data_IF_518803029240
#
_entry.id   IF_518803029240
#
_cell.length_a   1.000
_cell.length_b   1.000
_cell.length_c   1.000
_cell.angle_alpha   90.00
_cell.angle_beta   90.00
_cell.angle_gamma   90.00
#
_symmetry.space_group_name_H-M   'P 1'
#
loop_
_entity.id
_entity.type
_entity.pdbx_description
1 polymer ?
#
# COMPACT_ATOMS: atom_id res chain seq x y z
N UNK A 1 -8.34 29.62 62.42
CA UNK A 1 -6.79 29.69 62.16
C UNK A 1 -6.57 29.11 60.97
N UNK A 2 -6.81 28.95 60.13
CA UNK A 2 -5.79 29.05 58.76
C UNK A 2 -4.67 28.84 58.47
N UNK A 3 -3.89 28.12 57.89
CA UNK A 3 -3.97 28.29 55.98
C UNK A 3 -3.05 27.10 55.56
N UNK A 4 -3.19 27.37 54.06
CA UNK A 4 -2.67 26.08 53.71
C UNK A 4 -3.57 25.44 52.17
N UNK A 5 -3.75 25.71 50.64
CA UNK A 5 -3.01 25.75 49.95
C UNK A 5 -3.83 25.66 48.82
N UNK A 6 -3.35 26.55 48.07
CA UNK A 6 -3.88 27.06 46.40
C UNK A 6 -2.25 27.35 46.11
N UNK A 7 -1.96 27.18 45.27
CA UNK A 7 -0.78 26.86 44.30
C UNK A 7 0.09 26.27 43.38
N UNK A 8 -0.74 24.48 43.34
CA UNK A 8 -0.19 23.73 42.54
C UNK A 8 -0.43 23.26 41.14
N UNK A 9 -1.76 24.30 40.35
CA UNK A 9 -2.71 24.17 39.35
C UNK A 9 -2.46 24.72 37.85
N UNK A 10 -1.57 25.73 38.34
CA UNK A 10 -1.14 26.55 36.81
C UNK A 10 -0.24 26.76 36.00
N UNK A 11 0.99 26.05 36.78
CA UNK A 11 1.96 25.95 36.18
C UNK A 11 2.42 24.69 34.97
N UNK A 12 1.70 23.12 35.43
CA UNK A 12 2.06 22.21 34.24
C UNK A 12 1.20 22.30 33.34
N UNK A 13 0.01 23.22 33.16
CA UNK A 13 -1.02 23.45 31.91
C UNK A 13 -0.40 24.43 31.31
N UNK A 14 0.73 25.67 31.66
CA UNK A 14 0.97 26.21 30.41
C UNK A 14 2.34 25.67 30.31
N UNK A 15 3.02 24.77 30.74
CA UNK A 15 4.23 24.15 30.06
C UNK A 15 3.62 22.87 29.00
N UNK A 16 3.10 22.68 29.13
CA UNK A 16 1.96 21.51 28.38
C UNK A 16 1.69 22.33 27.03
N UNK A 17 1.04 23.17 27.45
CA UNK A 17 0.25 24.52 26.15
C UNK A 17 1.82 24.73 25.77
N UNK A 18 2.66 24.95 25.68
CA UNK A 18 3.79 25.44 25.18
C UNK A 18 4.44 24.49 24.71
N UNK A 19 4.92 23.36 25.07
CA UNK A 19 4.88 22.23 23.93
C UNK A 19 4.31 21.82 23.24
N UNK A 20 2.85 22.31 23.35
CA UNK A 20 1.96 21.42 22.06
C UNK A 20 2.02 22.74 21.14
N UNK A 21 2.07 24.25 21.43
CA UNK A 21 2.38 24.98 20.64
C UNK A 21 3.26 25.11 19.78
N UNK A 22 4.76 24.67 20.36
CA UNK A 22 5.91 24.35 19.83
C UNK A 22 5.74 23.61 18.67
N UNK A 23 5.33 22.06 18.70
CA UNK A 23 5.01 21.50 18.03
C UNK A 23 3.84 21.25 16.64
N UNK A 24 3.19 22.76 17.15
CA UNK A 24 2.04 23.12 15.63
C UNK A 24 3.02 23.85 15.14
N UNK A 25 3.64 24.97 15.65
CA UNK A 25 4.82 25.62 14.58
C UNK A 25 5.76 25.44 13.80
N UNK A 26 6.22 23.76 14.80
CA UNK A 26 7.36 23.40 13.60
C UNK A 26 6.71 22.29 12.56
N UNK A 27 5.42 21.84 12.68
CA UNK A 27 4.71 21.41 11.80
C UNK A 27 4.29 22.08 10.71
N UNK A 28 4.13 23.81 10.80
CA UNK A 28 3.52 24.34 9.65
C UNK A 28 4.70 25.26 9.24
N UNK A 29 5.66 24.97 10.20
CA UNK A 29 7.21 25.46 9.76
C UNK A 29 8.31 25.34 8.59
N UNK A 30 8.04 23.56 8.59
CA UNK A 30 8.29 22.40 7.58
C UNK A 30 7.56 22.54 6.16
N UNK A 31 6.23 22.95 6.45
CA UNK A 31 5.11 22.94 5.38
C UNK A 31 5.25 24.43 4.63
N UNK A 32 5.69 24.85 5.14
CA UNK A 32 5.63 26.66 4.86
C UNK A 32 6.80 27.13 4.04
N UNK A 33 8.18 26.62 4.33
CA UNK A 33 9.30 26.96 3.91
C UNK A 33 8.96 27.09 2.22
N UNK A 34 9.28 28.55 2.00
CA UNK A 34 9.89 28.49 0.69
C UNK A 34 10.96 27.92 -0.20
N UNK A 35 10.67 26.84 -1.35
CA UNK A 35 11.74 26.01 -1.83
C UNK A 35 12.30 27.26 -2.85
N UNK A 36 13.53 27.21 -2.15
CA UNK A 36 14.16 28.41 -3.09
C UNK A 36 14.44 28.19 -4.50
N UNK A 37 13.68 29.28 -4.93
CA UNK A 37 13.80 29.06 -6.74
C UNK A 37 15.27 29.35 -7.35
N UNK A 38 15.79 28.17 -7.54
CA UNK A 38 17.31 28.43 -8.27
C UNK A 38 17.27 29.35 -9.20
N UNK A 39 17.94 30.23 -9.95
CA UNK A 39 17.57 31.19 -10.74
C UNK A 39 19.11 31.46 -10.85
N UNK A 40 19.52 30.82 -12.57
CA UNK A 40 20.54 31.43 -13.30
C UNK A 40 21.53 32.23 -12.66
N UNK A 41 23.21 31.60 -12.45
CA UNK A 41 24.26 32.45 -13.14
C UNK A 41 25.56 31.54 -12.47
N UNK A 42 25.85 30.77 -13.75
CA UNK A 42 27.54 30.94 -13.52
C UNK A 42 27.97 29.43 -14.18
N UNK A 43 28.78 29.45 -15.45
CA UNK A 43 29.56 28.90 -16.14
C UNK A 43 30.69 28.57 -15.04
N UNK A 44 30.97 27.10 -14.73
CA UNK A 44 32.31 26.72 -14.85
C UNK A 44 32.52 25.16 -14.58
N UNK A 45 32.65 24.46 -15.18
CA UNK A 45 34.09 23.40 -14.46
C UNK A 45 33.10 21.92 -13.92
N UNK A 46 33.24 20.85 -14.56
CA UNK A 46 33.53 19.54 -13.96
C UNK A 46 34.29 19.32 -13.30
N UNK A 47 33.81 18.89 -12.12
CA UNK A 47 34.69 18.24 -10.96
C UNK A 47 33.45 17.42 -10.65
N UNK A 48 33.83 15.72 -10.96
CA UNK A 48 33.13 15.07 -10.40
C UNK A 48 33.28 15.01 -8.96
N UNK A 49 31.34 14.96 -8.22
CA UNK A 49 31.45 14.76 -6.80
C UNK A 49 30.36 13.72 -6.85
N UNK A 50 30.32 12.36 -6.97
CA UNK A 50 29.07 11.59 -6.24
C UNK A 50 27.94 11.49 -5.69
N UNK A 51 26.93 12.46 -6.03
CA UNK A 51 26.04 11.95 -6.06
C UNK A 51 25.30 11.42 -6.89
N UNK A 52 25.42 9.87 -7.52
CA UNK A 52 25.11 9.35 -8.17
C UNK A 52 23.66 9.14 -8.32
N UNK A 53 22.89 8.92 -9.86
CA UNK A 53 21.11 8.97 -9.56
C UNK A 53 21.36 7.15 -9.40
N UNK A 54 20.24 6.67 -7.96
CA UNK A 54 20.38 5.14 -9.06
C UNK A 54 20.67 4.57 -9.66
N UNK A 55 21.64 3.43 -9.69
CA UNK A 55 21.82 2.63 -10.60
C UNK A 55 20.53 1.93 -11.15
N UNK A 56 20.44 2.66 -12.21
CA UNK A 56 19.28 2.09 -13.58
C UNK A 56 19.48 0.98 -13.56
N UNK A 57 18.56 -0.36 -14.17
CA UNK A 57 18.82 -1.57 -14.37
C UNK A 57 19.44 -1.23 -15.81
N UNK A 58 20.01 -2.48 -16.13
CA UNK A 58 21.05 -2.25 -17.54
C UNK A 58 19.52 -2.84 -18.42
N UNK A 59 19.25 -1.80 -19.47
CA UNK A 59 18.55 -1.54 -20.31
C UNK A 59 18.85 -0.80 -21.46
N UNK A 60 18.36 -1.42 -22.66
CA UNK A 60 18.27 -0.92 -24.10
C UNK A 60 17.48 -0.19 -24.13
N UNK A 61 17.83 1.47 -24.99
CA UNK A 61 17.07 2.48 -25.39
C UNK A 61 16.72 2.36 -26.96
N UNK A 62 15.47 3.68 -27.37
CA UNK A 62 15.96 3.60 -28.61
C UNK A 62 15.70 2.66 -29.78
N UNK A 63 17.00 2.96 -30.63
CA UNK A 63 17.91 2.46 -31.49
C UNK A 63 18.36 1.10 -31.30
N UNK A 64 18.78 0.78 -30.17
CA UNK A 64 19.49 -0.34 -29.70
C UNK A 64 18.69 -1.20 -29.18
N UNK A 65 17.57 -0.95 -28.55
CA UNK A 65 16.29 -2.13 -28.42
C UNK A 65 15.42 -2.58 -29.29
N UNK A 66 15.36 -1.40 -30.27
CA UNK A 66 14.86 -2.12 -31.60
C UNK A 66 16.15 -2.99 -32.43
N UNK A 67 17.03 -3.16 -31.99
CA UNK A 67 18.40 -4.05 -32.70
C UNK A 67 18.02 -5.27 -31.53
N UNK A 68 17.96 -5.03 -30.26
CA UNK A 68 18.02 -5.94 -29.74
C UNK A 68 16.86 -7.05 -29.77
N UNK A 69 15.69 -6.72 -30.07
CA UNK A 69 14.64 -7.33 -30.46
C UNK A 69 14.34 -8.08 -31.63
N UNK A 70 15.16 -7.28 -32.43
CA UNK A 70 15.67 -8.36 -33.90
C UNK A 70 16.56 -9.53 -33.62
N UNK A 71 17.77 -9.29 -32.71
CA UNK A 71 18.49 -10.16 -32.37
C UNK A 71 17.92 -11.43 -31.72
N UNK A 72 17.07 -11.32 -30.49
CA UNK A 72 16.88 -12.01 -29.16
C UNK A 72 15.44 -12.48 -29.63
N UNK A 73 14.99 -12.57 -30.68
CA UNK A 73 13.58 -13.15 -31.17
C UNK A 73 12.61 -14.13 -30.09
N UNK A 74 13.69 -15.06 -30.25
CA UNK A 74 13.04 -16.43 -29.15
C UNK A 74 13.10 -15.53 -27.36
N UNK A 75 13.40 -14.96 -27.24
CA UNK A 75 13.14 -14.33 -25.50
C UNK A 75 11.90 -13.32 -25.26
N UNK A 76 10.87 -13.42 -26.79
CA UNK A 76 9.26 -12.55 -26.37
C UNK A 76 9.44 -11.33 -26.18
N UNK A 77 10.66 -10.61 -27.12
CA UNK A 77 10.66 -9.21 -27.17
C UNK A 77 9.99 -8.44 -28.16
N UNK A 78 8.84 -9.45 -28.78
CA UNK A 78 8.19 -8.94 -29.46
C UNK A 78 6.35 -9.46 -29.06
N UNK A 79 6.55 -9.66 -28.03
CA UNK A 79 5.19 -10.20 -27.06
C UNK A 79 4.19 -8.94 -27.24
N UNK A 80 3.10 -9.10 -27.48
CA UNK A 80 1.72 -8.26 -27.40
C UNK A 80 0.90 -8.60 -26.10
N UNK A 81 1.06 -9.58 -25.60
CA UNK A 81 0.52 -10.11 -24.14
C UNK A 81 1.68 -10.80 -24.02
N UNK A 82 1.66 -10.62 -22.00
CA UNK A 82 2.05 -11.89 -21.33
C UNK A 82 2.05 -13.49 -21.47
N UNK A 83 1.25 -13.40 -21.90
CA UNK A 83 0.96 -15.23 -22.49
C UNK A 83 2.19 -15.37 -23.91
N UNK A 84 2.63 -14.59 -24.22
CA UNK A 84 3.55 -15.09 -26.11
C UNK A 84 5.05 -14.94 -25.28
N UNK A 85 5.16 -14.68 -23.62
CA UNK A 85 6.24 -14.87 -23.63
C UNK A 85 6.83 -16.20 -23.48
N UNK A 86 7.81 -16.68 -24.18
CA UNK A 86 8.48 -17.80 -23.76
C UNK A 86 9.05 -18.31 -22.84
N UNK A 87 8.90 -19.72 -22.66
CA UNK A 87 9.89 -19.76 -21.16
C UNK A 87 11.87 -19.52 -20.61
N UNK A 88 12.49 -18.83 -21.94
CA UNK A 88 13.65 -17.99 -21.90
C UNK A 88 13.20 -17.28 -21.79
N UNK A 89 12.35 -16.51 -21.92
CA UNK A 89 11.62 -15.09 -21.53
C UNK A 89 11.40 -14.56 -20.02
N UNK A 90 10.73 -15.60 -19.89
CA UNK A 90 10.22 -15.62 -18.28
C UNK A 90 11.40 -15.96 -17.50
N UNK A 91 12.22 -16.51 -18.23
CA UNK A 91 13.99 -16.76 -16.87
C UNK A 91 14.31 -15.31 -16.95
N UNK A 92 14.85 -14.70 -18.78
CA UNK A 92 14.94 -13.35 -18.13
C UNK A 92 14.42 -12.66 -17.11
N UNK A 93 12.98 -12.68 -17.03
CA UNK A 93 11.83 -11.84 -16.05
C UNK A 93 11.94 -12.45 -14.58
N UNK A 94 12.13 -13.53 -13.98
CA UNK A 94 12.62 -14.05 -13.17
C UNK A 94 14.20 -13.56 -12.66
N UNK A 95 15.26 -13.46 -13.03
CA UNK A 95 16.01 -13.26 -12.62
C UNK A 95 16.35 -11.93 -13.00
N UNK A 96 16.15 -10.76 -13.73
CA UNK A 96 16.06 -9.16 -13.17
C UNK A 96 15.07 -8.85 -12.32
N UNK A 97 14.19 -9.86 -11.85
CA UNK A 97 13.04 -9.59 -10.47
C UNK A 97 14.25 -9.86 -9.57
N UNK A 98 15.03 -10.68 -9.44
CA UNK A 98 15.47 -11.64 -8.51
C UNK A 98 16.93 -10.12 -8.03
N UNK A 99 17.67 -9.90 -9.51
CA UNK A 99 18.47 -8.77 -9.44
C UNK A 99 17.63 -7.78 -8.65
N UNK A 100 16.73 -7.23 -8.95
CA UNK A 100 16.24 -5.29 -9.04
C UNK A 100 15.99 -6.00 -7.32
N UNK A 101 15.01 -7.00 -6.90
CA UNK A 101 14.70 -6.75 -5.87
C UNK A 101 15.99 -6.40 -4.54
N UNK A 102 17.29 -6.68 -5.18
CA UNK A 102 18.95 -6.41 -4.28
C UNK A 102 19.09 -5.11 -4.57
N UNK A 103 19.26 -4.92 -5.60
CA UNK A 103 19.71 -3.51 -6.33
C UNK A 103 18.56 -2.30 -5.51
N UNK A 104 17.75 -2.22 -6.20
CA UNK A 104 16.56 -1.45 -5.69
C UNK A 104 16.35 -1.80 -3.76
N UNK A 105 16.71 -2.69 -3.54
CA UNK A 105 17.00 -2.94 -2.21
C UNK A 105 15.29 -3.02 -1.03
N UNK A 106 14.32 -3.77 -2.20
CA UNK A 106 12.66 -3.62 -2.30
C UNK A 106 12.37 -4.47 -0.39
N UNK A 107 13.24 -5.24 -0.06
CA UNK A 107 13.03 -5.30 1.52
C UNK A 107 13.50 -4.46 2.50
N UNK A 108 14.42 -3.48 2.03
CA UNK A 108 14.37 -2.50 3.35
C UNK A 108 13.35 -1.39 2.75
N UNK A 109 13.07 -1.25 1.48
CA UNK A 109 12.07 -0.18 1.01
C UNK A 109 10.35 -0.39 1.65
N UNK A 110 10.58 -2.07 1.65
CA UNK A 110 9.28 -2.63 2.16
C UNK A 110 9.10 -1.82 4.21
N UNK A 111 10.25 -2.43 4.88
CA UNK A 111 10.27 -2.00 6.29
C UNK A 111 9.41 -0.74 6.14
N UNK A 112 10.19 0.75 5.45
CA UNK A 112 10.28 2.04 5.53
C UNK A 112 8.97 1.93 5.50
N UNK A 113 7.88 1.87 4.23
CA UNK A 113 6.62 1.23 4.07
C UNK A 113 5.84 0.81 5.08
N UNK A 114 6.36 -0.16 6.15
CA UNK A 114 5.71 -0.63 6.96
C UNK A 114 5.69 0.20 8.12
N UNK A 115 6.34 1.08 8.63
CA UNK A 115 6.61 2.15 9.68
C UNK A 115 5.64 3.09 8.89
N UNK A 116 5.57 3.48 7.63
CA UNK A 116 4.35 4.55 7.60
C UNK A 116 3.03 4.16 7.61
N UNK A 117 2.93 2.59 7.32
CA UNK A 117 1.45 2.22 6.99
C UNK A 117 1.11 1.67 8.90
N UNK A 118 1.76 1.62 9.77
CA UNK A 118 1.71 1.43 10.92
C UNK A 118 1.39 3.33 11.97
N UNK A 119 1.98 4.13 11.09
CA UNK A 119 1.96 5.07 11.98
C UNK A 119 0.34 5.40 11.15
N UNK A 120 -0.19 5.43 9.76
CA UNK A 120 -1.70 5.48 9.53
C UNK A 120 -2.57 4.64 10.22
N UNK A 121 -2.31 3.40 10.52
CA UNK A 121 -3.30 2.15 10.97
C UNK A 121 -4.27 3.28 12.19
N UNK A 122 -3.70 3.95 13.13
CA UNK A 122 -4.25 4.99 14.31
C UNK A 122 -5.71 5.55 13.93
N UNK A 123 -4.96 6.12 13.12
CA UNK A 123 -6.28 7.17 11.92
C UNK A 123 -7.10 6.42 10.81
N UNK A 124 -6.63 5.69 9.96
CA UNK A 124 -7.47 4.68 9.52
C UNK A 124 -8.68 4.05 10.30
N UNK A 125 -8.73 2.98 11.66
CA UNK A 125 -9.47 2.72 12.15
C UNK A 125 -10.40 4.05 12.65
N UNK A 126 -9.87 5.16 13.08
CA UNK A 126 -10.79 6.09 13.42
C UNK A 126 -11.59 6.11 12.43
N UNK A 127 -11.16 6.49 11.50
CA UNK A 127 -11.94 6.79 10.12
C UNK A 127 -12.96 5.74 9.86
N UNK A 128 -12.54 4.37 10.06
CA UNK A 128 -13.75 3.14 9.78
C UNK A 128 -14.42 2.95 10.38
N UNK A 129 -14.26 3.11 11.93
CA UNK A 129 -15.36 2.94 12.98
C UNK A 129 -15.99 3.98 13.26
N UNK A 130 -15.66 5.35 12.59
CA UNK A 130 -16.42 6.44 12.61
C UNK A 130 -17.09 6.53 11.47
N UNK A 131 -17.15 6.01 10.13
CA UNK A 131 -17.42 5.76 8.89
C UNK A 131 -18.97 4.46 9.35
N UNK A 132 -18.38 3.15 9.59
CA UNK A 132 -19.34 2.37 10.17
C UNK A 132 -19.89 2.58 11.28
N UNK A 133 -19.90 3.07 12.05
CA UNK A 133 -20.93 4.02 12.93
C UNK A 133 -22.01 4.67 12.34
N UNK A 134 -22.16 5.38 11.41
CA UNK A 134 -22.89 5.56 10.38
C UNK A 134 -24.27 4.84 10.01
N UNK A 135 -24.09 3.52 9.55
CA UNK A 135 -24.82 2.53 9.16
C UNK A 135 -24.78 1.31 10.35
N UNK A 136 -24.67 1.28 11.42
CA UNK A 136 -24.33 -0.08 11.99
C UNK A 136 -24.02 0.06 13.59
N UNK A 137 -24.07 -0.44 14.46
CA UNK A 137 -23.86 -0.36 15.95
C UNK A 137 -22.45 -0.77 16.18
N UNK A 138 -21.34 0.18 16.62
CA UNK A 138 -20.06 -0.13 16.84
C UNK A 138 -19.80 -1.20 17.18
N UNK A 139 -21.04 -2.01 18.27
CA UNK A 139 -20.59 -3.44 19.02
C UNK A 139 -20.43 -4.74 18.11
N UNK A 140 -21.44 -4.38 17.06
CA UNK A 140 -21.16 -5.84 15.67
C UNK A 140 -19.83 -5.34 15.22
N UNK A 141 -18.85 -4.55 15.22
CA UNK A 141 -17.76 -4.62 14.40
C UNK A 141 -17.01 -5.79 15.53
N UNK A 142 -16.59 -5.53 16.57
CA UNK A 142 -16.05 -6.72 17.04
C UNK A 142 -16.14 -8.20 16.52
N UNK A 143 -17.37 -8.56 16.69
CA UNK A 143 -18.10 -9.85 16.04
C UNK A 143 -17.68 -10.49 15.13
N UNK A 144 -17.63 -8.83 13.79
CA UNK A 144 -17.17 -9.18 12.17
C UNK A 144 -15.66 -9.57 12.33
N UNK A 145 -15.21 -8.46 13.32
CA UNK A 145 -13.28 -8.94 13.33
C UNK A 145 -13.00 -9.87 13.62
N UNK A 146 -13.73 -10.94 14.90
CA UNK A 146 -13.61 -12.10 15.10
C UNK A 146 -13.93 -13.14 13.89
N UNK A 147 -14.77 -13.03 12.87
CA UNK A 147 -15.08 -13.46 11.87
C UNK A 147 -13.37 -13.72 10.45
N UNK A 148 -12.75 -12.26 10.83
CA UNK A 148 -11.39 -12.28 10.00
C UNK A 148 -10.37 -13.34 10.62
N UNK A 149 -10.34 -14.11 11.85
CA UNK A 149 -9.59 -15.20 12.31
C UNK A 149 -8.92 -16.14 11.35
N UNK A 150 -8.17 -16.29 10.87
CA UNK A 150 -7.44 -16.77 9.57
C UNK A 150 -6.92 -16.57 8.38
N UNK A 151 -7.46 -14.79 8.55
CA UNK A 151 -6.79 -14.26 7.41
C UNK A 151 -5.83 -13.12 8.16
N UNK A 152 -6.48 -12.57 9.24
CA UNK A 152 -5.33 -11.76 9.99
C UNK A 152 -4.65 -12.23 11.34
N UNK A 153 -3.74 -11.92 11.64
CA UNK A 153 -3.21 -12.48 12.73
C UNK A 153 -3.63 -11.30 14.09
N UNK A 154 -3.92 -12.17 14.93
CA UNK A 154 -4.64 -11.81 16.46
C UNK A 154 -4.15 -10.46 17.03
N UNK A 155 -3.37 -10.19 16.42
CA UNK A 155 -2.39 -8.59 16.82
C UNK A 155 -2.88 -7.77 16.74
N UNK A 156 -3.56 -8.20 15.06
CA UNK A 156 -3.93 -7.02 14.38
C UNK A 156 -5.59 -6.64 14.63
N UNK A 157 -6.14 -8.24 15.24
CA UNK A 157 -7.26 -7.56 15.75
C UNK A 157 -7.65 -7.33 16.84
N UNK A 158 -6.55 -7.66 17.82
CA UNK A 158 -6.35 -7.04 19.57
C UNK A 158 -6.41 -5.22 19.07
N UNK A 159 -5.65 -5.08 18.34
CA UNK A 159 -4.83 -3.47 18.03
C UNK A 159 -6.32 -2.40 17.72
N UNK A 160 -7.13 -3.22 16.79
CA UNK A 160 -8.24 -2.59 15.64
C UNK A 160 -9.19 -2.94 16.99
N UNK A 161 -9.79 -3.73 17.74
CA UNK A 161 -10.65 -4.15 18.51
C UNK A 161 -10.36 -2.85 19.94
N UNK A 162 -8.95 -3.10 20.05
CA UNK A 162 -8.88 -1.92 21.29
C UNK A 162 -9.78 -0.56 20.62
N UNK A 163 -8.78 -0.41 19.91
CA UNK A 163 -9.04 0.96 19.34
C UNK A 163 -10.93 1.16 19.09
N UNK A 164 -11.38 0.44 18.53
CA UNK A 164 -12.87 0.29 18.26
C UNK A 164 -13.85 0.71 19.78
N UNK A 165 -13.32 -0.28 20.48
CA UNK A 165 -13.88 0.03 22.16
C UNK A 165 -13.50 1.35 22.41
N UNK A 166 -12.49 2.15 22.36
CA UNK A 166 -12.03 3.37 22.74
C UNK A 166 -12.95 4.85 22.34
N UNK A 167 -13.09 4.18 20.95
CA UNK A 167 -13.99 5.26 20.19
C UNK A 167 -15.72 4.54 20.80
N UNK A 168 -15.92 3.49 20.84
CA UNK A 168 -17.36 3.01 21.70
C UNK A 168 -17.61 3.96 22.71
N UNK A 169 -16.79 3.48 24.03
CA UNK A 169 -16.65 4.41 24.70
C UNK A 169 -17.08 5.84 24.84
N UNK A 170 -16.55 6.63 24.09
CA UNK A 170 -16.62 7.95 23.52
C UNK A 170 -18.28 8.48 23.45
N UNK A 171 -19.30 8.29 23.50
CA UNK A 171 -20.42 7.75 23.92
C UNK A 171 -21.28 8.69 22.75
N UNK A 172 -21.03 9.78 22.82
CA UNK A 172 -21.68 10.65 22.01
C UNK A 172 -20.87 11.19 20.93
N UNK A 173 -21.46 10.50 19.69
CA UNK A 173 -21.02 11.14 18.37
C UNK A 173 -21.89 11.78 17.61
N UNK A 174 -22.07 13.11 17.97
CA UNK A 174 -23.27 14.00 17.68
C UNK A 174 -22.56 13.99 16.17
N UNK A 175 -24.17 13.44 15.45
CA UNK A 175 -24.01 13.78 13.86
C UNK A 175 -24.01 15.58 13.60
N UNK A 176 -23.04 16.27 14.17
CA UNK A 176 -22.65 17.25 13.59
C UNK A 176 -21.32 17.68 12.70
N UNK A 177 -21.16 18.81 12.36
CA UNK A 177 -19.60 19.40 12.12
C UNK A 177 -18.40 18.44 12.30
N UNK A 178 -18.62 18.47 13.54
CA UNK A 178 -17.08 17.88 14.05
C UNK A 178 -16.70 16.56 13.58
N UNK A 179 -17.79 15.58 13.32
CA UNK A 179 -17.76 14.11 13.00
C UNK A 179 -17.26 13.76 11.94
N UNK A 180 -17.57 15.00 10.95
CA UNK A 180 -17.45 14.97 9.14
C UNK A 180 -15.84 15.69 9.07
N UNK A 181 -15.97 16.52 10.29
CA UNK A 181 -14.47 17.32 9.67
C UNK A 181 -13.47 16.02 10.80
N UNK A 182 -13.54 15.50 11.88
CA UNK A 182 -12.62 14.09 12.51
C UNK A 182 -12.51 13.09 11.56
N UNK A 183 -13.33 12.64 10.27
CA UNK A 183 -13.55 11.47 9.37
C UNK A 183 -12.34 12.07 8.03
N UNK A 184 -12.49 13.27 7.97
CA UNK A 184 -11.42 13.75 7.31
C UNK A 184 -10.26 14.20 7.65
N UNK A 185 -10.43 14.75 8.85
CA UNK A 185 -8.53 14.70 9.20
C UNK A 185 -8.09 13.21 9.61
N UNK A 186 -8.94 12.06 9.66
CA UNK A 186 -8.34 11.22 10.05
C UNK A 186 -7.86 10.66 8.58
N UNK A 187 -9.01 10.39 7.70
CA UNK A 187 -8.69 10.12 6.44
C UNK A 187 -7.47 10.77 5.43
N UNK A 188 -7.24 11.79 6.08
CA UNK A 188 -6.24 12.92 5.47
C UNK A 188 -4.91 12.37 6.44
N UNK A 189 -5.01 11.77 7.58
CA UNK A 189 -3.93 11.62 7.96
C UNK A 189 -3.43 9.56 7.93
N UNK A 190 -4.29 9.03 7.88
CA UNK A 190 -4.25 7.82 7.31
C UNK A 190 -3.76 7.76 5.70
N UNK A 191 -3.50 8.60 4.67
CA UNK A 191 -3.14 9.03 3.43
C UNK A 191 -1.90 9.00 3.56
N UNK A 192 -0.88 8.96 4.59
CA UNK A 192 0.76 8.97 4.59
C UNK A 192 1.14 7.68 4.36
N UNK A 193 0.36 6.35 4.63
CA UNK A 193 0.83 4.82 4.30
C UNK A 193 0.53 4.66 2.71
N UNK A 194 -0.92 5.21 2.29
CA UNK A 194 -0.72 5.24 0.68
C UNK A 194 0.63 5.63 0.17
N UNK A 195 0.85 6.78 0.68
CA UNK A 195 1.92 7.72 -0.23
C UNK A 195 3.00 6.81 -0.39
N UNK A 196 3.45 6.45 0.98
CA UNK A 196 4.66 5.49 1.30
C UNK A 196 4.56 4.34 0.32
N UNK A 197 3.68 3.51 0.51
CA UNK A 197 3.17 2.55 -1.18
C UNK A 197 3.59 3.23 -2.57
N UNK A 198 3.19 4.33 -2.65
CA UNK A 198 3.28 4.94 -4.36
C UNK A 198 4.53 5.29 -4.26
N UNK A 199 5.33 5.58 -3.22
CA UNK A 199 6.63 6.48 -3.36
C UNK A 199 7.62 4.63 -3.60
N UNK A 200 7.33 3.59 -3.14
CA UNK A 200 7.57 1.76 -3.05
C UNK A 200 7.25 2.25 -4.35
N UNK A 201 6.15 1.69 -4.83
CA UNK A 201 5.61 1.77 -6.58
C UNK A 201 6.71 1.87 -7.35
N UNK A 202 6.81 3.54 -7.20
CA UNK A 202 7.55 4.37 -7.92
C UNK A 202 8.82 3.74 -8.55
N UNK A 203 9.55 3.45 -7.29
CA UNK A 203 11.23 2.74 -6.89
C UNK A 203 10.67 1.83 -7.68
N UNK A 204 10.00 0.42 -7.86
CA UNK A 204 9.79 -0.85 -8.70
C UNK A 204 9.76 -0.46 -10.01
N UNK A 205 8.95 1.03 -10.32
CA UNK A 205 8.79 1.07 -12.12
C UNK A 205 10.15 2.20 -12.46
N UNK A 206 10.96 1.97 -11.47
CA UNK A 206 11.76 3.50 -11.96
C UNK A 206 11.47 4.43 -12.02
N UNK A 207 10.08 5.32 -11.44
CA UNK A 207 9.79 6.27 -12.07
C UNK A 207 10.28 7.45 -10.69
N UNK A 208 10.17 8.80 -11.18
CA UNK A 208 10.40 10.24 -10.39
C UNK A 208 8.57 10.19 -10.42
N UNK A 209 8.42 10.27 -8.93
CA UNK A 209 7.17 11.25 -8.39
C UNK A 209 6.98 12.80 -9.61
N UNK A 210 6.36 12.91 -9.94
CA UNK A 210 6.25 14.30 -10.86
C UNK A 210 4.65 14.74 -10.79
N UNK A 211 3.85 13.86 -9.99
CA UNK A 211 2.39 14.68 -9.97
C UNK A 211 2.64 15.91 -8.93
N UNK A 212 1.79 16.82 -8.97
CA UNK A 212 1.91 17.81 -8.06
C UNK A 212 1.10 17.42 -6.96
N UNK A 213 1.40 18.15 -5.54
CA UNK A 213 1.28 17.93 -4.46
C UNK A 213 -0.43 17.65 -4.55
N UNK A 214 -1.10 18.46 -5.04
CA UNK A 214 -2.89 18.40 -5.27
C UNK A 214 -2.95 16.87 -5.87
N UNK A 215 -2.58 16.70 -7.03
CA UNK A 215 -2.65 15.64 -7.91
C UNK A 215 -2.28 14.26 -6.77
N UNK A 216 -1.36 14.04 -6.45
CA UNK A 216 -0.81 12.90 -5.66
C UNK A 216 -1.85 12.81 -4.52
N UNK A 217 -1.94 14.03 -3.73
CA UNK A 217 -2.72 13.77 -2.39
C UNK A 217 -4.04 13.62 -2.75
N UNK A 218 -4.53 14.04 -3.78
CA UNK A 218 -6.06 13.34 -4.12
C UNK A 218 -6.37 12.07 -4.82
N UNK A 219 -5.60 11.36 -5.52
CA UNK A 219 -5.01 10.28 -5.89
C UNK A 219 -4.79 9.40 -4.44
N UNK A 220 -3.76 9.45 -3.48
CA UNK A 220 -3.41 8.86 -2.56
C UNK A 220 -4.57 8.50 -1.63
N UNK A 221 -6.02 9.71 -1.38
CA UNK A 221 -6.80 10.33 -0.78
C UNK A 221 -8.06 9.07 -1.11
N UNK A 222 -8.40 9.52 -2.65
CA UNK A 222 -9.01 8.39 -3.70
C UNK A 222 -8.73 6.76 -3.20
N UNK A 223 -7.52 6.44 -3.02
CA UNK A 223 -7.06 5.05 -2.92
C UNK A 223 -7.29 4.64 -0.90
N UNK A 224 -6.90 5.87 -0.71
CA UNK A 224 -7.53 5.16 1.44
C UNK A 224 -8.58 5.27 1.56
N UNK A 225 -9.68 6.49 1.40
CA UNK A 225 -10.91 5.95 1.23
C UNK A 225 -11.73 5.19 0.35
N UNK A 226 -11.09 4.59 -0.74
CA UNK A 226 -11.83 3.61 -1.85
C UNK A 226 -11.16 2.07 -0.69
N UNK A 227 -9.98 2.17 0.29
CA UNK A 227 -9.56 0.79 0.65
C UNK A 227 -10.94 1.06 2.18
N UNK A 228 -11.45 2.31 2.76
CA UNK A 228 -11.73 1.80 3.56
C UNK A 228 -13.25 1.29 3.78
N UNK A 229 -13.70 2.50 2.23
CA UNK A 229 -14.89 1.93 1.61
C UNK A 229 -15.31 0.84 1.75
N UNK A 230 -13.82 -0.16 0.96
CA UNK A 230 -13.78 -1.54 0.85
C UNK A 230 -14.07 -2.30 1.94
N UNK A 231 -13.71 -2.16 3.01
CA UNK A 231 -13.60 -2.84 4.38
C UNK A 231 -15.22 -2.34 5.18
N UNK A 232 -15.20 -1.44 4.44
CA UNK A 232 -16.82 -1.20 5.21
C UNK A 232 -18.14 -2.16 4.53
N UNK A 233 -17.99 -2.29 3.41
CA UNK A 233 -18.78 -3.32 2.11
C UNK A 233 -18.01 -4.48 2.78
N UNK A 234 -17.26 -4.74 3.22
CA UNK A 234 -17.09 -6.40 3.17
C UNK A 234 -17.36 -6.73 4.67
N UNK A 235 -17.64 -5.89 5.62
CA UNK A 235 -17.90 -6.25 6.78
C UNK A 235 -19.50 -6.10 6.57
N UNK A 236 -19.89 -5.14 6.15
CA UNK A 236 -21.48 -5.06 5.74
C UNK A 236 -22.04 -6.45 5.02
N UNK A 237 -21.08 -6.21 3.98
CA UNK A 237 -21.74 -8.06 3.33
C UNK A 237 -21.69 -9.31 4.08
N UNK A 238 -20.68 -9.62 5.65
CA UNK A 238 -20.57 -10.58 6.09
C UNK A 238 -21.70 -10.54 7.31
N UNK A 239 -22.56 -9.66 7.04
CA UNK A 239 -23.91 -9.21 7.41
C UNK A 239 -24.97 -9.33 6.80
N UNK A 240 -25.26 -8.88 5.55
CA UNK A 240 -26.16 -8.44 4.35
C UNK A 240 -25.96 -10.21 3.97
N UNK A 241 -25.23 -10.43 4.18
CA UNK A 241 -25.26 -11.87 3.05
C UNK A 241 -25.78 -13.01 3.40
N UNK A 242 -25.72 -13.51 4.65
CA UNK A 242 -26.20 -14.85 5.25
C UNK A 242 -27.92 -14.25 5.35
N UNK A 243 -28.49 -12.86 5.31
CA UNK A 243 -29.93 -12.73 5.65
C UNK A 243 -30.36 -12.69 4.11
N UNK A 244 -29.68 -12.01 3.33
CA UNK A 244 -30.21 -12.66 1.99
C UNK A 244 -30.25 -13.95 1.57
N UNK A 245 -29.41 -14.63 1.57
CA UNK A 245 -29.28 -16.19 1.04
C UNK A 245 -30.48 -16.72 2.08
N UNK A 246 -30.84 -16.92 3.53
CA UNK A 246 -31.94 -16.81 4.04
C UNK A 246 -33.41 -16.95 3.12
N UNK A 247 -33.53 -16.17 2.89
CA UNK A 247 -34.43 -15.21 2.21
C UNK A 247 -34.72 -15.77 0.60
N UNK A 248 -33.59 -16.43 0.47
CA UNK A 248 -33.60 -17.23 -0.96
C UNK A 248 -33.80 -18.56 -1.08
N UNK A 249 -34.22 -19.05 0.11
CA UNK A 249 -33.79 -20.44 0.52
C UNK A 249 -32.37 -21.32 0.17
N UNK A 250 -31.63 -20.54 0.65
CA UNK A 250 -30.28 -21.06 0.48
C UNK A 250 -30.31 -20.83 1.93
N UNK A 251 -29.83 -22.67 2.51
CA UNK A 251 -29.65 -22.01 4.10
C UNK A 251 -28.43 -21.93 4.41
N UNK A 252 -28.44 -21.23 5.50
CA UNK A 252 -27.29 -20.75 5.89
C UNK A 252 -25.94 -21.56 6.89
N UNK A 253 -26.52 -22.63 6.74
CA UNK A 253 -25.71 -23.63 6.66
C UNK A 253 -24.85 -24.70 5.48
N UNK A 254 -25.05 -23.63 4.25
CA UNK A 254 -24.25 -24.02 3.11
C UNK A 254 -23.11 -24.10 3.31
N UNK A 255 -22.41 -25.16 3.27
CA UNK A 255 -20.65 -24.99 2.83
C UNK A 255 -20.01 -24.55 2.02
N UNK A 256 -20.95 -25.01 1.25
CA UNK A 256 -20.51 -23.60 -0.34
C UNK A 256 -20.17 -22.38 -0.44
N UNK A 257 -21.04 -21.80 0.80
CA UNK A 257 -20.97 -19.98 0.87
C UNK A 257 -19.32 -19.68 1.96
N UNK A 258 -19.41 -21.00 2.36
CA UNK A 258 -18.22 -20.62 3.32
C UNK A 258 -16.55 -21.18 2.52
N UNK A 259 -16.81 -21.61 1.40
CA UNK A 259 -15.87 -22.08 0.45
C UNK A 259 -15.80 -20.77 -0.59
N UNK A 260 -17.33 -20.13 -0.93
CA UNK A 260 -16.89 -19.01 -1.86
C UNK A 260 -16.48 -17.79 -1.32
N UNK A 261 -16.41 -17.57 -0.41
CA UNK A 261 -15.49 -16.69 0.65
C UNK A 261 -13.89 -16.69 -0.13
N UNK A 262 -13.16 -17.63 0.22
CA UNK A 262 -11.60 -17.64 -0.48
C UNK A 262 -11.40 -17.06 -1.73
N UNK A 263 -12.28 -17.69 -3.24
CA UNK A 263 -12.19 -17.35 -4.26
C UNK A 263 -13.03 -15.63 -4.35
N UNK A 264 -13.94 -14.95 -3.78
CA UNK A 264 -14.84 -13.87 -3.23
C UNK A 264 -13.50 -12.95 -2.85
N UNK A 265 -12.21 -13.36 -1.81
CA UNK A 265 -11.38 -12.55 -1.24
C UNK A 265 -10.40 -12.40 -2.22
N UNK A 266 -10.00 -13.83 -3.25
CA UNK A 266 -9.11 -13.37 -3.69
C UNK A 266 -9.10 -12.59 -5.31
N UNK A 267 -10.48 -12.31 -5.78
CA UNK A 267 -10.73 -11.25 -6.49
C UNK A 267 -10.63 -10.19 -6.05
N UNK A 268 -11.33 -9.93 -4.85
CA UNK A 268 -10.91 -8.73 -4.59
C UNK A 268 -9.26 -8.47 -3.95
N UNK A 269 -8.84 -8.70 -3.27
CA UNK A 269 -7.44 -8.63 -3.64
C UNK A 269 -6.41 -8.39 -4.72
N UNK A 270 -7.39 -9.35 -5.77
CA UNK A 270 -6.72 -9.31 -7.33
C UNK A 270 -7.25 -8.08 -7.46
N UNK A 271 -8.27 -7.66 -7.61
CA UNK A 271 -8.56 -5.68 -7.95
C UNK A 271 -8.25 -4.99 -7.20
N UNK A 272 -8.25 -5.39 -6.44
CA UNK A 272 -6.98 -3.87 -5.18
C UNK A 272 -5.43 -3.99 -5.73
N UNK A 273 -4.78 -4.99 -5.69
CA UNK A 273 -3.57 -4.90 -6.70
C UNK A 273 -3.52 -4.41 -7.76
N UNK A 274 -4.56 -5.07 -8.46
CA UNK A 274 -4.42 -3.84 -9.98
C UNK A 274 -4.80 -2.70 -9.87
N UNK A 275 -5.40 -2.44 -9.23
CA UNK A 275 -6.01 -0.72 -9.40
C UNK A 275 -4.61 0.16 -8.80
N UNK A 276 -3.92 -0.87 -7.95
CA UNK A 276 -3.34 -0.03 -7.07
C UNK A 276 -1.89 -0.10 -8.06
N UNK A 277 -1.47 -1.35 -8.50
CA UNK A 277 -0.50 -1.24 -9.54
C UNK A 277 -0.79 -0.02 -11.12
N UNK A 278 -1.70 -0.25 -11.39
CA UNK A 278 -2.55 0.71 -12.99
C UNK A 278 -2.36 2.22 -12.10
N UNK A 279 -2.59 2.49 -11.18
CA UNK A 279 -2.59 3.72 -10.72
C UNK A 279 -1.85 4.54 -9.58
N UNK A 280 -1.24 3.55 -8.70
CA UNK A 280 -0.46 3.87 -7.91
C UNK A 280 0.47 4.81 -8.40
N UNK A 281 1.15 4.04 -9.22
CA UNK A 281 2.94 4.95 -10.16
C UNK A 281 2.78 6.04 -10.65
N UNK A 282 4.00 6.47 -10.99
CA UNK A 282 3.70 8.19 -11.85
C UNK A 282 4.08 7.90 -13.26
N UNK A 283 2.85 6.87 -13.74
CA UNK A 283 3.25 6.81 -15.24
C UNK A 283 2.10 6.52 -16.11
N UNK A 284 2.51 6.77 -17.15
CA UNK A 284 1.25 6.45 -17.93
C UNK A 284 0.74 5.00 -17.65
N UNK A 285 -0.11 4.97 -17.94
CA UNK A 285 -1.36 3.59 -17.44
C UNK A 285 -0.53 2.40 -18.33
N UNK A 286 -0.88 1.13 -17.89
CA UNK A 286 -0.72 -0.12 -18.46
C UNK A 286 -1.66 -1.09 -19.07
N UNK A 287 -1.83 -1.06 -19.89
CA UNK A 287 -2.75 -2.19 -20.03
C UNK A 287 -3.20 -3.32 -18.97
N UNK A 288 -4.49 -3.73 -18.74
CA UNK A 288 -5.24 -4.42 -17.91
C UNK A 288 -4.19 -5.51 -17.71
N UNK A 289 -4.08 -6.74 -18.88
CA UNK A 289 -3.41 -7.79 -19.15
C UNK A 289 -1.71 -7.98 -19.14
N UNK A 290 -0.90 -6.92 -18.68
CA UNK A 290 0.16 -6.41 -17.82
C UNK A 290 0.35 -6.39 -16.37
N UNK A 291 -0.66 -6.04 -15.88
CA UNK A 291 -0.91 -6.01 -14.47
C UNK A 291 -1.62 -6.86 -13.83
N UNK A 292 -2.46 -7.84 -14.49
CA UNK A 292 -3.29 -8.95 -13.84
C UNK A 292 -2.17 -9.95 -13.54
N UNK A 293 -1.25 -10.19 -14.25
CA UNK A 293 -0.30 -11.41 -13.79
C UNK A 293 0.49 -11.07 -12.60
N UNK A 294 1.35 -9.98 -12.12
CA UNK A 294 1.83 -9.56 -11.45
C UNK A 294 0.44 -9.75 -10.17
N UNK A 295 -0.49 -9.10 -10.15
CA UNK A 295 -1.39 -9.14 -9.33
C UNK A 295 -1.92 -10.41 -9.11
N UNK A 296 -2.13 -11.23 -9.73
CA UNK A 296 -2.24 -12.63 -9.49
C UNK A 296 -1.46 -13.58 -8.76
N UNK A 297 0.14 -13.11 -9.00
CA UNK A 297 1.13 -13.70 -8.44
C UNK A 297 0.75 -13.29 -6.86
N UNK A 298 1.26 -11.87 -6.43
CA UNK A 298 1.02 -11.27 -5.22
C UNK A 298 -0.47 -11.57 -4.59
N UNK A 299 -1.62 -11.74 -4.94
CA UNK A 299 -2.70 -12.26 -4.43
C UNK A 299 -2.60 -13.79 -4.30
N UNK A 300 -1.88 -14.67 -4.59
CA UNK A 300 -1.76 -16.00 -4.75
C UNK A 300 -0.27 -16.07 -3.04
N UNK A 301 0.87 -14.91 -3.49
CA UNK A 301 1.47 -15.05 -2.36
C UNK A 301 1.38 -14.57 -1.22
N UNK A 302 0.29 -13.58 -1.36
CA UNK A 302 -0.05 -12.91 -0.30
C UNK A 302 -1.39 -13.94 0.76
N UNK A 303 -1.98 -14.14 0.06
CA UNK A 303 -2.88 -15.06 0.52
C UNK A 303 -2.21 -16.59 1.51
N UNK A 304 -1.08 -17.13 0.92
CA UNK A 304 0.11 -18.22 1.14
C UNK A 304 0.96 -17.44 2.16
N UNK A 305 1.34 -16.81 2.21
CA UNK A 305 2.18 -15.72 3.11
C UNK A 305 1.59 -15.62 4.63
N UNK A 306 -0.12 -14.85 4.18
CA UNK A 306 -0.97 -14.89 5.39
C UNK A 306 -1.12 -16.58 6.25
N UNK A 307 -1.47 -17.00 5.96
CA UNK A 307 -1.77 -18.45 6.20
C UNK A 307 -0.65 -19.31 6.77
N UNK A 308 0.63 -18.90 6.45
CA UNK A 308 2.11 -18.94 6.77
C UNK A 308 2.56 -18.60 8.01
N UNK A 309 1.92 -17.23 8.09
CA UNK A 309 2.40 -16.72 9.00
C UNK A 309 1.31 -16.75 10.38
N UNK A 310 0.20 -17.40 9.79
CA UNK A 310 -0.69 -17.49 10.74
C UNK A 310 -0.58 -18.71 11.21
N UNK A 311 0.25 -19.63 10.73
CA UNK A 311 0.53 -21.19 11.05
C UNK A 311 1.73 -20.51 12.59
N UNK A 312 2.89 -20.16 11.88
CA UNK A 312 4.07 -19.57 12.28
C UNK A 312 3.73 -18.96 14.07
N UNK A 313 2.26 -18.06 13.70
CA UNK A 313 2.20 -17.20 15.14
C UNK A 313 1.36 -18.33 16.01
N UNK A 314 0.63 -19.38 15.57
CA UNK A 314 0.14 -20.25 16.48
C UNK A 314 0.88 -21.23 16.39
N UNK A 315 1.68 -21.21 16.41
CA UNK A 315 3.01 -22.59 16.70
C UNK A 315 4.06 -22.33 17.75
N UNK A 316 4.56 -21.50 17.01
CA UNK A 316 5.54 -20.26 17.69
C UNK A 316 5.32 -19.43 18.94
N UNK A 317 3.88 -19.18 18.91
CA UNK A 317 3.48 -18.70 19.83
C UNK A 317 3.80 -18.08 21.39
N UNK A 318 4.83 -19.08 21.75
CA UNK A 318 5.43 -19.16 23.35
C UNK A 318 6.33 -18.00 23.29
N UNK A 319 6.19 -17.09 22.12
CA UNK A 319 6.96 -15.56 22.13
C UNK A 319 5.75 -14.32 22.87
N UNK A 320 4.45 -14.97 23.00
CA UNK A 320 3.53 -14.55 23.43
C UNK A 320 4.19 -14.33 25.24
N UNK A 321 4.04 -15.67 25.56
CA UNK A 321 4.35 -15.94 26.79
C UNK A 321 5.56 -14.74 27.80
N UNK A 322 6.17 -14.14 26.76
CA UNK A 322 7.98 -13.66 27.39
C UNK A 322 7.31 -12.10 27.20
N UNK A 323 6.85 -11.72 26.09
CA UNK A 323 6.56 -10.59 25.62
C UNK A 323 5.45 -10.27 25.65
N UNK A 324 4.31 -10.74 26.00
CA UNK A 324 3.02 -10.23 25.89
C UNK A 324 2.36 -9.52 24.71
N UNK A 325 2.02 -8.07 25.44
CA UNK A 325 1.28 -7.07 23.97
C UNK A 325 2.86 -6.44 23.18
N UNK A 326 3.78 -6.49 23.53
CA UNK A 326 5.13 -6.62 22.58
C UNK A 326 5.29 -7.55 21.62
N UNK A 327 5.06 -8.42 21.60
CA UNK A 327 5.34 -9.45 20.59
C UNK A 327 4.09 -9.76 19.93
N UNK A 328 2.71 -9.09 19.90
CA UNK A 328 1.55 -9.06 19.47
C UNK A 328 1.94 -8.42 18.33
N UNK A 329 2.54 -6.69 18.87
CA UNK A 329 3.09 -5.66 18.09
C UNK A 329 3.96 -6.28 16.61
N UNK A 330 4.68 -6.56 17.31
CA UNK A 330 6.26 -6.92 16.29
C UNK A 330 5.76 -8.35 15.45
N UNK A 331 5.00 -9.01 16.17
CA UNK A 331 4.39 -9.87 14.88
C UNK A 331 3.61 -9.02 13.66
N UNK A 332 2.64 -8.40 14.17
CA UNK A 332 1.70 -7.75 13.15
C UNK A 332 2.85 -7.01 12.46
N UNK A 333 3.99 -6.05 12.67
CA UNK A 333 4.83 -5.41 12.02
C UNK A 333 5.48 -6.45 11.24
N UNK A 334 6.16 -7.44 11.48
CA UNK A 334 6.06 -8.39 10.46
C UNK A 334 5.20 -8.93 9.57
N UNK A 335 4.09 -9.19 9.56
CA UNK A 335 2.98 -9.83 8.79
C UNK A 335 3.03 -8.11 7.60
N UNK A 336 3.15 -6.92 8.25
CA UNK A 336 2.70 -5.50 7.13
C UNK A 336 4.31 -5.98 6.25
N UNK A 337 5.13 -6.01 7.16
CA UNK A 337 6.53 -5.97 6.40
C UNK A 337 6.35 -6.98 5.21
N UNK A 338 6.58 -8.51 5.43
CA UNK A 338 6.09 -9.57 4.72
C UNK A 338 5.14 -9.06 3.46
N UNK A 339 3.52 -8.69 3.87
CA UNK A 339 2.88 -8.35 2.94
C UNK A 339 3.37 -7.32 1.82
N UNK A 340 4.12 -6.16 2.34
CA UNK A 340 4.36 -5.04 2.02
C UNK A 340 5.27 -5.75 0.47
N UNK A 341 6.53 -6.57 1.03
CA UNK A 341 7.81 -7.34 0.22
C UNK A 341 6.78 -8.12 -0.76
N UNK A 342 5.40 -8.73 -0.78
CA UNK A 342 4.91 -9.60 -1.77
C UNK A 342 4.48 -8.62 -2.61
N UNK A 343 3.63 -7.41 -2.47
CA UNK A 343 3.31 -6.04 -2.91
C UNK A 343 4.23 -5.92 -3.85
N UNK A 344 5.08 -5.56 -3.44
CA UNK A 344 6.68 -4.75 -4.72
C UNK A 344 6.94 -5.69 -5.31
N UNK A 345 6.99 -7.37 -4.67
CA UNK A 345 7.38 -8.56 -5.71
C UNK A 345 6.52 -8.49 -6.97
N UNK A 346 5.02 -8.59 -6.92
CA UNK A 346 4.21 -8.63 -7.75
C UNK A 346 4.37 -7.39 -8.50
N UNK A 347 4.69 -6.21 -8.28
CA UNK A 347 4.53 -4.88 -9.33
C UNK A 347 5.88 -4.67 -9.33
N UNK A 348 6.98 -5.81 -8.96
CA UNK A 348 8.32 -5.89 -10.22
C UNK A 348 8.22 -6.83 -11.55
N UNK A 349 7.54 -7.91 -11.44
CA UNK A 349 6.87 -9.13 -12.04
C UNK A 349 6.30 -8.24 -13.51
N UNK A 350 5.36 -7.56 -12.97
CA UNK A 350 4.63 -6.50 -13.89
C UNK A 350 5.55 -5.59 -14.03
N UNK A 351 6.23 -4.73 -14.35
CA UNK A 351 7.74 -3.80 -14.48
C UNK A 351 8.50 -4.60 -15.41
N UNK A 352 8.82 -6.01 -15.09
CA UNK A 352 10.00 -6.79 -15.68
C UNK A 352 8.96 -7.33 -17.12
N UNK A 353 7.86 -8.00 -16.77
CA UNK A 353 6.97 -8.09 -17.91
C UNK A 353 6.79 -6.86 -18.99
N UNK A 354 6.69 -6.01 -18.50
CA UNK A 354 6.65 -4.89 -19.45
C UNK A 354 7.52 -4.43 -20.20
N UNK A 355 8.97 -4.44 -19.14
CA UNK A 355 10.34 -4.35 -19.64
C UNK A 355 11.12 -5.30 -20.67
N UNK A 356 10.30 -6.64 -20.64
CA UNK A 356 10.21 -7.70 -21.61
C UNK A 356 10.17 -7.29 -23.35
N UNK A 357 9.39 -6.55 -23.91
CA UNK A 357 8.75 -6.36 -24.63
C UNK A 357 8.67 -4.67 -25.58
N UNK A 358 9.31 -4.88 -27.19
CA UNK A 358 9.19 -3.13 -27.67
C UNK A 358 7.82 -2.44 -28.14
N UNK A 359 6.66 -4.08 -27.79
CA UNK A 359 5.50 -3.52 -27.87
C UNK A 359 4.60 -2.32 -27.14
N UNK A 360 3.67 -1.53 -27.68
CA UNK A 360 3.52 -0.29 -26.18
C UNK A 360 2.65 -1.28 -25.50
N UNK A 361 2.93 -1.14 -24.17
CA UNK A 361 2.56 -2.44 -23.06
C UNK A 361 1.20 -1.18 -22.39
N UNK A 362 1.51 0.77 -22.87
CA UNK A 362 0.20 1.22 -22.19
C UNK A 362 -0.86 1.72 -22.96
N UNK A 363 -1.97 2.45 -22.23
CA UNK A 363 -2.95 2.67 -23.08
C UNK A 363 -3.08 3.62 -23.72
N UNK A 364 -4.02 3.91 -24.86
CA UNK A 364 -3.91 5.08 -25.65
C UNK A 364 -3.32 4.57 -27.17
N UNK A 365 -3.57 5.29 -28.25
CA UNK A 365 -2.68 5.11 -29.32
C UNK A 365 -1.33 4.69 -29.59
N UNK A 366 -0.79 4.25 -29.70
CA UNK A 366 0.45 3.36 -29.54
C UNK A 366 1.60 3.97 -29.81
N UNK A 367 2.44 4.51 -29.16
CA UNK A 367 3.44 5.58 -29.01
C UNK A 367 4.72 4.67 -29.62
N UNK A 368 5.86 5.36 -29.84
CA UNK A 368 7.29 4.47 -30.07
C UNK A 368 7.64 4.77 -28.58
N UNK A 369 8.94 3.85 -28.58
CA UNK A 369 9.83 3.99 -27.79
C UNK A 369 10.35 5.05 -26.95
N UNK A 370 10.21 5.33 -26.26
CA UNK A 370 10.94 6.31 -25.36
C UNK A 370 10.04 7.64 -25.17
N UNK A 371 8.43 7.45 -25.71
CA UNK A 371 7.58 8.45 -25.47
C UNK A 371 6.54 8.41 -24.76
N UNK A 372 6.78 7.26 -24.16
CA UNK A 372 5.05 6.39 -23.74
C UNK A 372 5.12 6.66 -22.12
N UNK A 373 5.94 7.76 -21.55
CA UNK A 373 5.81 8.61 -20.10
C UNK A 373 5.67 7.33 -19.23
N UNK A 374 6.71 5.68 -19.37
CA UNK A 374 6.77 4.96 -18.84
C UNK A 374 7.88 3.94 -18.80
N UNK A 375 8.76 4.44 -17.81
CA UNK A 375 10.57 3.95 -18.22
C UNK A 375 10.74 2.52 -18.66
N UNK A 376 10.40 1.90 -17.62
CA UNK A 376 9.83 0.17 -18.59
C UNK A 376 8.77 -0.49 -19.56
N UNK A 377 8.32 0.68 -20.35
CA UNK A 377 7.67 0.33 -21.51
C UNK A 377 8.19 1.05 -22.28
N UNK A 378 9.25 2.14 -22.12
CA UNK A 378 10.26 2.96 -22.84
C UNK A 378 11.73 2.18 -23.72
N UNK A 379 11.74 1.53 -22.44
CA UNK A 379 13.08 0.08 -22.65
C UNK A 379 13.13 -1.08 -22.67
N UNK A 380 14.46 -1.73 -23.06
CA UNK A 380 13.97 -3.28 -22.96
C UNK A 380 15.43 -4.03 -22.46
N UNK A 381 14.68 -4.56 -20.98
CA UNK A 381 15.69 -5.03 -20.02
C UNK A 381 16.98 -5.72 -20.70
N UNK A 382 17.97 -6.35 -20.29
CA UNK A 382 19.00 -7.08 -20.48
C UNK A 382 18.76 -8.42 -20.94
N UNK A 383 19.11 -9.40 -21.47
CA UNK A 383 18.80 -10.82 -21.84
C UNK A 383 19.90 -11.30 -20.42
N UNK A 384 19.67 -12.37 -19.66
CA UNK A 384 20.33 -12.67 -19.02
C UNK A 384 21.18 -14.28 -18.91
#
# INVERSE_FOLDING_TARGET
MTDRDFGAGTQDDRQSAVWTLALAATLVGIAVLPRRRGGDRAEARSETGSDGPRAEAPSHAGGEAKAVARTEADRGRQARSPSEIPGSGWKDVGLRVFRDLKENRLVSVAAGVTFYVLLAIFPAVAALVSCYGLFADVATINDHLASLQGVMPSGAIDIVGEQVKRIAAKGDTTLGITFFTGILLSVWSANGGMKAIFDALNIVYEERETRNFVWLNLRSLAFTGGALLFIILALGAIVVLPVVFNTVGLSGDAWYLALLRWPALFVAVLGGLALLYRYGPCRDAPRWRWVTWGSALAAFAWLAGSLGFSWYVANFGKYNDTYGSLGAVIGFMTWIWISTVIVLLGAEVNAEMEHQTVHDTTVGAPQPLGTRRAKMADTVGVAT
#
